data_IF_978024361270
#
_entry.id   IF_978024361270
#
_cell.length_a   1.000
_cell.length_b   1.000
_cell.length_c   1.000
_cell.angle_alpha   90.00
_cell.angle_beta   90.00
_cell.angle_gamma   90.00
#
_symmetry.space_group_name_H-M   'P 1'
#
loop_
_entity.id
_entity.type
_entity.pdbx_description
1 polymer ?
#
# COMPACT_ATOMS: atom_id res chain seq x y z
N UNK A 1 -22.01 -0.82 -8.97
CA UNK A 1 -20.30 -0.05 -9.18
C UNK A 1 -19.18 -1.19 -9.28
N UNK A 2 -18.68 -1.85 -10.12
CA UNK A 2 -17.38 -2.82 -10.11
C UNK A 2 -16.62 -2.31 -9.08
N UNK A 3 -16.10 -3.22 -8.16
CA UNK A 3 -15.54 -2.84 -7.40
C UNK A 3 -13.49 -2.74 -7.75
N UNK A 4 -12.66 -1.57 -7.01
CA UNK A 4 -12.14 -0.99 -7.91
C UNK A 4 -10.75 -2.33 -7.59
N UNK A 5 -9.95 -3.17 -8.40
CA UNK A 5 -9.35 -4.00 -8.08
C UNK A 5 -7.73 -3.02 -8.37
N UNK A 6 -7.01 -3.23 -7.43
CA UNK A 6 -5.68 -2.48 -7.45
C UNK A 6 -4.69 -3.87 -7.22
N UNK A 7 -3.27 -3.22 -8.30
CA UNK A 7 -2.44 -4.02 -8.33
C UNK A 7 -0.86 -3.21 -8.32
N UNK A 8 -0.26 -3.86 -7.53
CA UNK A 8 1.14 -3.49 -8.61
C UNK A 8 2.11 -4.33 -9.78
N UNK A 9 2.17 -3.66 -10.75
CA UNK A 9 2.70 -4.36 -11.77
C UNK A 9 4.48 -4.61 -11.65
N UNK A 10 5.22 -5.02 -11.15
CA UNK A 10 6.65 -5.82 -11.18
C UNK A 10 7.42 -6.19 -12.91
N UNK A 11 8.03 -5.57 -12.93
CA UNK A 11 8.78 -6.48 -13.51
C UNK A 11 8.97 -7.86 -14.01
N UNK A 12 8.16 -8.98 -12.97
CA UNK A 12 8.36 -10.20 -12.69
C UNK A 12 6.95 -10.88 -12.32
N UNK A 13 6.30 -9.77 -11.26
CA UNK A 13 5.17 -10.34 -11.14
C UNK A 13 4.15 -9.59 -10.69
N UNK A 14 2.54 -9.33 -11.14
CA UNK A 14 1.75 -8.89 -10.55
C UNK A 14 1.04 -9.11 -9.46
N UNK A 15 1.41 -8.51 -8.49
CA UNK A 15 0.66 -8.26 -7.20
C UNK A 15 -0.07 -7.70 -6.62
N UNK A 16 -1.58 -8.40 -6.35
CA UNK A 16 -2.83 -7.87 -6.08
C UNK A 16 -2.45 -7.65 -4.75
N UNK A 17 -3.07 -6.44 -4.49
CA UNK A 17 -3.34 -5.71 -3.58
C UNK A 17 -4.98 -5.64 -2.65
N UNK A 18 -5.63 -6.65 -3.45
CA UNK A 18 -7.01 -6.44 -3.16
C UNK A 18 -7.39 -6.94 -1.44
N UNK A 19 -6.13 -7.66 -0.64
CA UNK A 19 -6.56 -8.44 0.65
C UNK A 19 -6.05 -6.94 1.55
N UNK A 20 -5.53 -5.97 1.09
CA UNK A 20 -5.40 -4.95 1.64
C UNK A 20 -6.01 -3.51 2.03
N UNK A 21 -7.11 -4.02 1.03
CA UNK A 21 -7.78 -2.52 0.61
C UNK A 21 -8.32 -2.22 2.21
N UNK A 22 -8.39 -1.04 2.04
CA UNK A 22 -8.87 0.34 3.39
C UNK A 22 -7.66 0.42 4.31
N UNK A 23 -6.55 -0.55 3.81
CA UNK A 23 -5.16 -0.83 4.90
C UNK A 23 -4.10 0.09 4.27
N UNK A 24 -2.99 1.39 4.90
CA UNK A 24 -2.10 1.20 4.63
C UNK A 24 -0.87 0.05 4.31
N UNK A 25 0.13 0.20 2.97
CA UNK A 25 1.30 -0.68 2.86
C UNK A 25 1.98 0.20 2.95
N UNK A 26 3.45 -0.99 2.83
CA UNK A 26 4.63 -0.09 2.86
C UNK A 26 5.05 -1.46 2.06
N UNK A 27 5.96 -0.32 1.03
CA UNK A 27 6.60 -1.30 0.11
C UNK A 27 8.17 -1.36 0.09
N UNK A 28 8.98 -2.31 -0.36
CA UNK A 28 10.52 -2.05 -0.79
C UNK A 28 10.61 -3.02 -2.02
N UNK A 29 11.55 -2.38 -2.93
CA UNK A 29 11.52 -3.40 -3.95
C UNK A 29 10.52 -4.09 -4.42
N UNK A 30 9.56 -3.51 -4.72
CA UNK A 30 7.97 -3.93 -5.46
C UNK A 30 7.51 -4.87 -4.09
N UNK A 31 7.83 -5.19 -2.85
CA UNK A 31 7.35 -6.53 -2.43
C UNK A 31 6.68 -5.51 -1.03
N UNK A 32 5.68 -5.89 -0.76
CA UNK A 32 4.89 -5.49 0.49
C UNK A 32 5.56 -6.35 1.37
N UNK A 33 6.29 -4.75 2.27
CA UNK A 33 7.12 -5.78 3.69
C UNK A 33 6.01 -5.67 5.07
N UNK A 34 5.09 -4.93 4.82
CA UNK A 34 4.28 -5.01 6.00
C UNK A 34 2.96 -3.59 5.70
N UNK A 35 2.01 -4.20 6.78
CA UNK A 35 0.68 -3.65 6.16
C UNK A 35 -0.05 -3.00 7.96
N UNK A 36 -1.07 -2.11 8.02
CA UNK A 36 -1.27 -1.46 9.15
C UNK A 36 -2.82 -0.79 8.95
N UNK A 37 -3.74 -0.54 9.98
CA UNK A 37 -4.82 0.10 9.68
C UNK A 37 -4.82 1.67 9.77
N UNK A 38 -3.99 2.30 10.10
CA UNK A 38 -3.47 3.74 9.85
C UNK A 38 -1.53 4.03 9.98
N UNK A 39 -1.38 4.82 9.33
CA UNK A 39 -0.08 5.43 8.96
C UNK A 39 1.04 5.37 9.97
N UNK A 40 0.55 5.66 11.42
CA UNK A 40 1.15 5.73 12.47
C UNK A 40 1.44 4.32 13.32
N UNK A 41 0.56 3.15 12.88
CA UNK A 41 0.74 2.00 13.43
C UNK A 41 1.86 1.46 12.00
N UNK A 42 1.93 1.55 10.94
CA UNK A 42 2.65 0.75 10.02
C UNK A 42 3.96 1.16 10.12
N UNK A 43 4.47 3.00 10.52
CA UNK A 43 5.42 3.36 10.75
C UNK A 43 6.23 2.68 12.03
N UNK A 44 5.36 3.27 13.10
CA UNK A 44 5.96 1.87 14.42
C UNK A 44 6.56 0.52 13.64
N UNK A 45 5.43 -0.26 13.21
CA UNK A 45 5.91 -1.83 13.11
C UNK A 45 7.53 -1.60 11.67
N UNK A 46 7.27 -0.46 11.45
CA UNK A 46 8.86 -0.33 10.03
C UNK A 46 10.07 0.17 10.60
N UNK A 47 9.75 1.17 12.04
CA UNK A 47 10.81 1.45 12.42
C UNK A 47 11.33 0.04 13.33
N UNK A 48 10.81 -0.57 13.59
CA UNK A 48 11.44 -1.94 14.22
C UNK A 48 12.04 -3.18 13.48
N UNK A 49 11.87 -2.95 12.18
CA UNK A 49 12.30 -3.83 11.13
C UNK A 49 13.93 -3.38 10.50
N UNK A 50 14.55 -2.14 10.97
CA UNK A 50 15.76 -1.60 10.44
C UNK A 50 15.62 -1.97 9.23
N UNK A 51 14.99 -1.72 8.07
CA UNK A 51 15.49 -1.47 6.37
C UNK A 51 16.33 -0.82 6.13
N UNK A 52 17.27 -1.43 4.93
CA UNK A 52 18.42 -0.40 4.35
C UNK A 52 18.04 0.41 3.58
N UNK A 53 16.55 0.24 2.79
CA UNK A 53 15.98 1.24 1.72
C UNK A 53 14.99 1.79 2.06
N UNK A 54 15.24 2.86 2.03
CA UNK A 54 12.97 3.92 2.53
C UNK A 54 12.27 3.09 1.94
N UNK A 55 11.04 2.92 3.24
CA UNK A 55 9.87 2.13 2.13
C UNK A 55 8.62 3.66 1.99
N UNK A 56 8.14 2.88 0.92
CA UNK A 56 7.31 3.74 0.28
C UNK A 56 5.89 3.59 0.83
N UNK A 57 5.28 4.41 1.41
CA UNK A 57 3.89 3.76 1.79
C UNK A 57 2.90 4.49 0.81
N UNK A 58 1.61 3.77 0.96
CA UNK A 58 0.31 3.90 0.36
C UNK A 58 -0.62 3.29 1.02
N UNK A 59 -2.14 4.31 0.91
CA UNK A 59 -2.88 3.78 1.24
C UNK A 59 -3.92 3.34 -0.07
N UNK A 60 -4.12 1.86 0.17
CA UNK A 60 -5.23 1.33 -0.56
C UNK A 60 -6.37 1.50 -0.73
N UNK A 61 -7.22 1.91 -1.71
CA UNK A 61 -8.54 2.30 -1.86
C UNK A 61 -9.41 1.12 -1.06
N UNK A 62 -10.40 1.53 -0.78
CA UNK A 62 -11.68 0.54 -0.43
C UNK A 62 -12.42 -0.39 -1.48
N UNK A 63 -12.88 -1.23 -1.73
CA UNK A 63 -13.19 -1.74 -2.48
C UNK A 63 -14.48 -1.03 -2.99
N UNK A 64 -15.60 -0.30 -1.94
CA UNK A 64 -16.44 0.55 -2.59
C UNK A 64 -16.08 1.63 -2.89
N UNK A 65 -14.54 2.00 -2.80
CA UNK A 65 -14.16 3.74 -2.32
C UNK A 65 -13.52 3.48 -4.12
N UNK A 66 -13.80 4.69 -4.59
CA UNK A 66 -12.86 4.80 -6.30
C UNK A 66 -11.16 5.52 -5.92
N UNK A 67 -10.62 5.51 -6.82
CA UNK A 67 -8.96 5.95 -6.48
C UNK A 67 -9.45 7.41 -6.05
N UNK A 68 -8.57 7.48 -4.65
CA UNK A 68 -8.30 9.14 -4.46
C UNK A 68 -7.05 10.08 -5.21
N UNK A 69 -7.79 10.83 -6.15
CA UNK A 69 -7.19 11.69 -6.90
C UNK A 69 -6.68 12.76 -6.23
N UNK A 70 -5.70 12.91 -5.19
CA UNK A 70 -5.35 14.27 -4.45
C UNK A 70 -5.26 15.59 -6.02
N UNK A 71 -6.09 16.07 -6.24
CA UNK A 71 -5.66 17.19 -7.01
C UNK A 71 -5.07 18.61 -6.39
N UNK A 72 -3.66 18.33 -6.28
CA UNK A 72 -2.78 19.56 -5.66
C UNK A 72 -3.37 21.06 -6.87
N UNK A 73 -3.50 22.24 -6.10
CA UNK A 73 -3.69 23.03 -6.83
C UNK A 73 -2.14 24.34 -6.60
#
# INVERSE_FOLDING_TARGET
MTPTQVSIKSHKKDTSLDKYAGKWVAFVDEEVIAFGNTLEELDKKIKKLKFKQEPVFFLVPRKDEGPYILLWK
#
